data_IF_497200001138
#
_entry.id   IF_497200001138
#
_cell.length_a   1.000
_cell.length_b   1.000
_cell.length_c   1.000
_cell.angle_alpha   90.00
_cell.angle_beta   90.00
_cell.angle_gamma   90.00
#
_symmetry.space_group_name_H-M   'P 1'
#
loop_
_entity.id
_entity.type
_entity.pdbx_description
1 polymer ?
#
# COMPACT_ATOMS: atom_id res chain seq x y z
N UNK A 1 10.98 -9.40 0.26
CA UNK A 1 11.86 -8.56 -0.47
C UNK A 1 11.84 -8.30 -2.07
N UNK A 2 11.92 -9.15 -2.75
CA UNK A 2 11.78 -9.19 -4.29
C UNK A 2 10.17 -8.28 -4.74
N UNK A 3 9.55 -8.83 -4.16
CA UNK A 3 8.12 -7.60 -4.53
C UNK A 3 7.83 -6.23 -4.10
N UNK A 4 8.95 -5.73 -3.21
CA UNK A 4 9.39 -4.48 -2.40
C UNK A 4 10.05 -3.98 -3.42
N UNK A 5 11.16 -4.46 -3.59
CA UNK A 5 12.08 -3.95 -4.80
C UNK A 5 11.55 -3.52 -6.34
N UNK A 6 11.04 -4.11 -6.69
CA UNK A 6 10.14 -4.14 -7.63
C UNK A 6 8.83 -3.31 -8.00
N UNK A 7 8.20 -3.45 -6.60
CA UNK A 7 7.66 -1.84 -6.36
C UNK A 7 8.04 -0.72 -6.66
N UNK A 8 9.25 -0.60 -5.81
CA UNK A 8 9.76 0.50 -5.66
C UNK A 8 10.37 1.23 -6.76
N UNK A 9 11.10 0.44 -8.24
CA UNK A 9 11.08 0.77 -9.05
C UNK A 9 10.36 0.79 -10.38
N UNK A 10 8.93 0.55 -9.99
CA UNK A 10 7.79 0.59 -10.67
C UNK A 10 7.58 2.21 -10.74
N UNK A 11 7.74 2.63 -8.89
CA UNK A 11 7.33 4.07 -8.66
C UNK A 11 8.02 5.17 -9.16
N UNK A 12 9.43 5.01 -8.97
CA UNK A 12 10.40 5.50 -9.62
C UNK A 12 10.04 5.78 -10.94
N UNK A 13 10.03 4.39 -12.15
CA UNK A 13 10.12 4.50 -13.16
C UNK A 13 8.56 5.37 -14.03
N UNK A 14 7.65 5.31 -12.87
CA UNK A 14 6.15 5.53 -12.98
C UNK A 14 5.90 7.06 -12.47
N UNK A 15 4.02 7.14 -12.86
CA UNK A 15 3.53 8.28 -11.91
C UNK A 15 3.02 7.42 -10.76
N UNK A 16 3.37 6.43 -9.79
CA UNK A 16 2.79 5.99 -8.65
C UNK A 16 2.51 4.42 -9.03
N UNK A 17 2.95 3.69 -7.58
CA UNK A 17 2.40 2.21 -7.35
C UNK A 17 1.53 1.88 -6.55
N UNK A 18 0.58 1.13 -6.39
CA UNK A 18 0.48 0.27 -4.94
C UNK A 18 0.51 -1.15 -4.94
N UNK A 19 1.26 -1.71 -3.90
CA UNK A 19 1.03 -2.92 -3.54
C UNK A 19 -0.05 -3.30 -2.88
N UNK A 20 -0.47 -4.45 -3.60
CA UNK A 20 -1.86 -4.53 -3.12
C UNK A 20 -1.84 -6.25 -3.41
N UNK A 21 -2.10 -6.54 -1.36
CA UNK A 21 -2.46 -8.23 -0.91
C UNK A 21 -3.25 -8.30 -0.85
N UNK A 22 -3.56 -9.83 -0.17
CA UNK A 22 -4.72 -10.38 0.17
C UNK A 22 -4.32 -10.27 2.04
N UNK A 23 -5.52 -10.11 2.94
CA UNK A 23 -4.97 -10.40 4.21
C UNK A 23 -4.37 -11.35 4.26
N UNK A 24 -3.42 -10.41 5.91
CA UNK A 24 -2.00 -11.69 6.09
C UNK A 24 -1.29 -11.53 5.40
N UNK A 25 -1.23 -10.82 4.50
CA UNK A 25 0.38 -10.03 3.57
C UNK A 25 0.73 -8.77 4.17
N UNK A 26 0.20 -7.40 5.36
CA UNK A 26 0.74 -6.81 6.09
C UNK A 26 1.61 -7.74 6.95
N UNK A 27 1.88 -8.85 7.27
CA UNK A 27 2.29 -9.86 8.56
C UNK A 27 3.72 -9.68 7.95
N UNK A 28 5.06 -9.71 8.88
CA UNK A 28 6.61 -9.73 8.62
C UNK A 28 6.69 -10.39 7.31
N UNK A 29 6.73 -11.05 7.12
CA UNK A 29 7.04 -12.06 6.01
C UNK A 29 6.25 -11.60 4.69
N UNK A 30 5.15 -10.97 5.12
CA UNK A 30 4.14 -10.83 3.98
C UNK A 30 5.01 -9.78 2.86
N UNK A 31 4.45 -9.36 1.77
CA UNK A 31 4.81 -8.34 0.41
C UNK A 31 4.85 -6.88 1.15
N UNK A 32 3.55 -6.75 1.40
CA UNK A 32 2.89 -5.51 1.91
C UNK A 32 3.58 -5.10 3.32
N UNK A 33 3.98 -5.99 3.96
CA UNK A 33 4.50 -5.65 5.74
C UNK A 33 5.99 -5.86 5.48
N UNK A 34 6.64 -6.13 4.37
CA UNK A 34 7.99 -5.96 4.00
C UNK A 34 8.22 -4.47 3.40
N UNK A 35 7.14 -4.07 2.58
CA UNK A 35 7.30 -2.60 2.36
C UNK A 35 6.59 -1.45 3.26
N UNK A 36 5.92 -2.04 4.30
CA UNK A 36 5.48 -1.06 5.39
C UNK A 36 6.82 -0.94 6.45
N UNK A 37 7.26 -2.44 6.52
CA UNK A 37 8.78 -1.87 8.08
C UNK A 37 10.07 -1.35 7.31
N UNK A 38 10.06 -1.20 5.77
CA UNK A 38 10.96 -0.02 5.51
C UNK A 38 10.33 1.22 5.29
N UNK A 39 11.39 2.18 5.51
CA UNK A 39 10.60 3.55 6.10
C UNK A 39 11.25 4.14 4.52
N UNK A 40 11.95 4.08 3.65
CA UNK A 40 11.73 4.62 2.58
C UNK A 40 11.20 4.29 1.63
N UNK A 41 10.97 2.86 1.56
CA UNK A 41 9.94 2.32 0.25
C UNK A 41 8.46 3.06 1.05
N UNK A 42 7.78 2.55 2.00
CA UNK A 42 7.00 3.07 2.80
C UNK A 42 6.36 4.46 2.17
N UNK A 43 7.56 5.09 2.34
CA UNK A 43 7.01 6.73 1.93
C UNK A 43 6.84 7.08 0.70
N UNK A 44 7.64 6.20 -0.23
CA UNK A 44 7.30 6.33 -2.09
C UNK A 44 6.14 5.62 -2.48
N UNK A 45 6.12 4.04 -2.09
CA UNK A 45 4.81 3.66 -2.64
C UNK A 45 3.46 3.51 -1.62
N UNK A 46 2.38 3.73 -2.26
CA UNK A 46 1.04 2.92 -1.37
C UNK A 46 0.66 1.59 -1.23
N UNK A 47 0.30 1.05 -0.39
CA UNK A 47 0.35 -0.33 0.02
C UNK A 47 -1.13 -0.65 0.57
N UNK A 48 -2.04 -1.83 -0.04
CA UNK A 48 -2.79 -1.88 0.31
C UNK A 48 -3.26 -3.80 1.28
N UNK A 49 -3.75 -4.10 2.07
CA UNK A 49 -3.70 -5.35 2.34
C UNK A 49 -5.09 -5.53 2.22
N UNK A 50 -5.84 -7.06 2.06
CA UNK A 50 -7.32 -6.83 2.04
C UNK A 50 -7.87 -6.88 0.73
N UNK A 51 -7.08 -6.99 -0.36
CA UNK A 51 -7.83 -6.77 -2.06
C UNK A 51 -8.75 -7.77 -2.53
N UNK A 52 -8.29 -8.62 -1.60
CA UNK A 52 -9.48 -9.43 -2.01
C UNK A 52 -11.19 -9.50 -1.58
N UNK A 53 -10.98 -8.16 -0.50
CA UNK A 53 -12.40 -7.74 -0.60
C UNK A 53 -12.94 -6.48 -0.95
N UNK A 54 -14.43 -6.42 -1.11
CA UNK A 54 -14.61 -5.01 -1.90
C UNK A 54 -13.85 -3.57 -1.46
N UNK A 55 -13.70 -3.54 -0.05
CA UNK A 55 -13.24 -2.21 0.27
C UNK A 55 -11.74 -2.24 -0.28
N UNK A 56 -10.91 -3.32 0.14
CA UNK A 56 -9.83 -3.37 -0.71
C UNK A 56 -9.42 -3.47 -2.06
N UNK A 57 -10.11 -3.30 -2.65
CA UNK A 57 -10.25 -3.39 -3.93
C UNK A 57 -10.60 -1.71 -4.06
N UNK A 58 -11.64 -0.89 -3.44
CA UNK A 58 -11.86 0.36 -3.34
C UNK A 58 -10.62 0.92 -3.06
N UNK A 59 -10.29 0.81 -2.08
CA UNK A 59 -8.83 1.18 -1.36
C UNK A 59 -7.49 1.28 -2.50
N UNK A 60 -7.27 0.12 -3.29
CA UNK A 60 -6.29 0.32 -3.99
C UNK A 60 -6.69 1.12 -5.31
N UNK A 61 -7.88 1.46 -5.61
CA UNK A 61 -8.37 2.73 -6.74
C UNK A 61 -8.17 3.59 -6.33
N UNK A 62 -8.55 4.19 -5.18
CA UNK A 62 -8.02 5.21 -4.55
C UNK A 62 -6.38 5.49 -4.25
N UNK A 63 -5.98 4.75 -3.90
CA UNK A 63 -4.72 4.79 -3.59
C UNK A 63 -3.55 4.68 -4.34
N UNK A 64 -4.04 4.33 -6.08
CA UNK A 64 -3.12 4.45 -6.77
C UNK A 64 -3.84 6.53 -7.51
N UNK A 65 -5.02 6.65 -7.30
CA UNK A 65 -4.87 7.84 -7.47
C UNK A 65 -4.15 8.95 -6.81
N UNK A 66 -4.12 8.78 -5.48
CA UNK A 66 -3.06 9.44 -4.41
C UNK A 66 -1.96 9.01 -4.64
N UNK A 67 -1.23 8.18 -5.22
CA UNK A 67 -0.10 8.12 -5.74
C UNK A 67 0.22 8.96 -6.85
N UNK A 68 -0.66 9.17 -7.92
CA UNK A 68 -0.33 10.30 -8.95
C UNK A 68 -0.71 11.25 -8.51
N UNK A 69 -1.22 11.78 -7.31
CA UNK A 69 -0.85 13.68 -6.73
C UNK A 69 0.45 13.10 -5.82
N UNK A 70 1.33 12.40 -5.78
CA UNK A 70 2.64 12.49 -5.15
C UNK A 70 2.79 12.16 -3.67
N UNK A 71 1.29 11.58 -3.42
CA UNK A 71 1.72 11.26 -2.17
C UNK A 71 0.99 9.40 -1.85
N UNK A 72 1.83 8.93 -0.92
CA UNK A 72 1.69 7.90 -0.36
C UNK A 72 1.26 7.46 0.91
N UNK A 73 0.57 6.40 1.18
CA UNK A 73 -0.38 5.58 2.15
C UNK A 73 -0.34 3.80 2.09
N UNK A 74 -0.33 3.91 3.83
CA UNK A 74 -0.65 2.23 4.16
C UNK A 74 -2.31 2.09 4.63
N UNK A 75 -3.01 1.29 3.36
CA UNK A 75 -4.51 1.13 3.98
C UNK A 75 -4.70 -0.19 3.93
N UNK A 76 -6.05 -0.86 4.60
CA UNK A 76 -6.91 -1.71 4.70
C UNK A 76 -6.98 -1.85 6.31
N UNK A 77 -6.76 -3.25 6.74
CA UNK A 77 -7.43 -3.53 7.94
C UNK A 77 -6.68 -3.84 8.89
N UNK A 78 -5.06 -4.04 8.13
CA UNK A 78 -4.34 -4.70 8.89
C UNK A 78 -3.60 -3.97 10.05
N UNK A 79 -3.06 -4.62 10.96
CA UNK A 79 -2.19 -3.32 12.36
C UNK A 79 -1.40 -2.11 11.86
N UNK A 80 -0.82 -2.54 10.92
CA UNK A 80 -0.04 -1.07 10.01
C UNK A 80 -0.87 -0.48 9.60
N UNK A 81 -1.99 -0.26 9.24
CA UNK A 81 -2.64 0.37 8.72
C UNK A 81 -2.74 1.82 9.14
N UNK A 82 -2.72 2.78 8.40
CA UNK A 82 -3.25 4.22 9.07
C UNK A 82 -4.56 4.82 8.64
N UNK A 83 -5.36 4.15 7.78
CA UNK A 83 -6.82 4.20 7.35
C UNK A 83 -6.98 3.18 6.49
N UNK A 84 -8.51 2.51 6.47
CA UNK A 84 -9.09 1.83 5.58
C UNK A 84 -9.34 2.13 3.83
N UNK A 85 -9.24 3.34 3.80
CA UNK A 85 -8.83 4.04 2.48
C UNK A 85 -8.34 5.38 2.56
N UNK A 86 -7.79 5.90 1.47
CA UNK A 86 -7.42 6.81 1.64
C UNK A 86 -8.71 8.28 1.80
N UNK A 87 -7.85 9.45 2.20
CA UNK A 87 -8.80 10.38 2.85
C UNK A 87 -9.80 9.91 3.94
N UNK A 88 -9.75 8.71 4.46
CA UNK A 88 -10.53 8.54 5.67
C UNK A 88 -9.73 8.62 7.12
N UNK A 89 -9.97 10.25 7.55
CA UNK A 89 -9.31 9.74 9.09
C UNK A 89 -10.05 8.96 9.94
N UNK A 90 -8.96 8.29 10.30
CA UNK A 90 -8.92 7.70 11.41
C UNK A 90 -10.14 8.14 12.54
N UNK A 91 -11.27 7.60 12.76
CA UNK A 91 -11.90 8.47 14.13
C UNK A 91 -11.45 8.02 14.90
#
# INVERSE_FOLDING_TARGET
>A
ATLARLTAELDRAGSGTVLAGRAGSEGPAGAVGVVRADTVTSAAVSTVDGVQTALGRVACVLALREQAEGRAGRYGSGVNSQAPIPGASAG
#
